data_IF_763714658305
#
_entry.id   IF_763714658305
#
_cell.length_a   1.000
_cell.length_b   1.000
_cell.length_c   1.000
_cell.angle_alpha   90.00
_cell.angle_beta   90.00
_cell.angle_gamma   90.00
#
_symmetry.space_group_name_H-M   'P 1'
#
loop_
_entity.id
_entity.type
_entity.pdbx_description
1 polymer ?
#
# COMPACT_ATOMS: atom_id res chain seq x y z
N UNK A 1 16.45 4.90 -11.54
CA UNK A 1 16.94 4.21 -12.91
C UNK A 1 15.13 4.32 -13.54
N UNK A 2 15.31 4.45 -15.27
CA UNK A 2 14.13 4.95 -15.79
C UNK A 2 13.07 3.84 -15.38
N UNK A 3 12.61 3.06 -15.25
CA UNK A 3 12.01 1.87 -14.64
C UNK A 3 12.12 1.65 -12.93
N UNK A 4 11.18 3.11 -12.16
CA UNK A 4 11.56 2.87 -10.87
C UNK A 4 10.89 1.53 -10.31
N UNK A 5 10.47 0.32 -10.85
CA UNK A 5 10.28 -1.20 -10.24
C UNK A 5 11.39 -2.15 -9.82
N UNK A 6 12.19 -1.56 -10.40
CA UNK A 6 13.55 -2.49 -10.32
C UNK A 6 13.98 -2.05 -9.43
N UNK A 7 14.37 -0.74 -8.87
CA UNK A 7 14.75 -0.64 -7.77
C UNK A 7 14.07 -1.53 -6.35
N UNK A 8 13.11 -2.47 -6.07
CA UNK A 8 12.67 -3.21 -5.39
C UNK A 8 14.24 -4.20 -5.71
N UNK A 9 14.94 -4.30 -6.09
CA UNK A 9 15.85 -5.32 -6.41
C UNK A 9 16.79 -5.21 -5.21
N UNK A 10 17.41 -4.09 -4.92
CA UNK A 10 18.60 -3.54 -3.72
C UNK A 10 17.65 -3.95 -2.26
N UNK A 11 16.33 -4.37 -2.36
CA UNK A 11 15.93 -4.34 -1.06
C UNK A 11 15.73 -5.95 -0.53
N UNK A 12 15.44 -6.98 -2.04
CA UNK A 12 15.86 -8.07 -1.98
C UNK A 12 16.42 -9.02 -0.74
N UNK A 13 17.84 -9.05 -0.66
CA UNK A 13 18.69 -9.15 0.25
C UNK A 13 17.80 -9.16 1.60
N UNK A 14 17.19 -7.52 1.98
CA UNK A 14 16.86 -7.99 3.15
C UNK A 14 14.75 -8.77 3.66
N UNK A 15 14.74 -9.32 2.36
CA UNK A 15 13.04 -9.90 1.61
C UNK A 15 13.32 -11.69 2.02
N UNK A 16 12.75 -12.39 2.68
CA UNK A 16 13.14 -13.95 2.85
C UNK A 16 12.31 -14.24 1.89
N UNK A 17 11.73 -15.59 1.35
CA UNK A 17 11.38 -16.51 0.53
C UNK A 17 9.77 -16.44 0.76
N UNK A 18 9.40 -16.15 2.17
CA UNK A 18 7.68 -16.70 3.14
C UNK A 18 7.71 -15.00 2.56
N UNK A 19 7.87 -13.85 1.89
CA UNK A 19 7.40 -12.73 1.80
C UNK A 19 7.91 -11.69 3.69
N UNK A 20 8.22 -12.17 4.42
CA UNK A 20 8.58 -11.68 5.42
C UNK A 20 9.94 -10.95 5.06
N UNK A 21 10.43 -9.85 5.90
CA UNK A 21 11.49 -9.05 5.91
C UNK A 21 12.05 -9.78 7.46
N UNK A 22 13.61 -9.84 6.80
CA UNK A 22 14.74 -10.50 7.66
C UNK A 22 14.77 -9.42 9.57
N UNK A 23 14.92 -10.12 10.44
CA UNK A 23 14.78 -9.52 12.11
C UNK A 23 13.26 -8.38 11.79
N UNK A 24 13.23 -7.08 12.18
CA UNK A 24 12.20 -6.33 12.65
C UNK A 24 11.73 -5.31 11.54
N UNK A 25 11.73 -5.77 10.12
CA UNK A 25 11.95 -4.62 9.16
C UNK A 25 10.24 -4.95 8.43
N UNK A 26 10.12 -4.74 7.82
CA UNK A 26 8.57 -4.63 7.04
C UNK A 26 8.93 -4.59 5.92
N UNK A 27 8.86 -5.34 5.45
CA UNK A 27 8.93 -5.80 3.47
C UNK A 27 8.15 -5.02 3.05
N UNK A 28 6.61 -4.70 2.92
CA UNK A 28 6.86 -3.34 2.07
C UNK A 28 6.67 -2.56 1.92
N UNK A 29 7.14 -1.74 3.72
CA UNK A 29 8.03 -0.76 3.47
C UNK A 29 9.18 -0.59 3.19
N UNK A 30 9.81 -1.60 2.79
CA UNK A 30 11.29 -1.50 1.83
C UNK A 30 11.08 -1.51 0.93
N UNK A 31 10.50 -2.16 -0.17
CA UNK A 31 9.44 -2.54 -1.48
C UNK A 31 9.26 -0.96 -1.65
N UNK A 32 8.07 -0.26 -1.18
CA UNK A 32 7.36 0.99 -1.44
C UNK A 32 8.15 2.34 -1.13
N UNK A 33 9.15 1.72 -0.12
CA UNK A 33 10.46 3.05 -0.03
C UNK A 33 11.34 3.05 -1.41
N UNK A 34 11.36 2.14 -1.44
CA UNK A 34 12.40 1.87 -3.26
C UNK A 34 11.51 2.64 -4.01
N UNK A 35 10.54 2.53 -4.07
CA UNK A 35 9.60 3.55 -5.19
C UNK A 35 9.24 4.94 -4.49
N UNK A 36 9.38 5.11 -3.38
CA UNK A 36 9.10 6.48 -3.00
C UNK A 36 9.64 8.01 -3.48
N UNK A 37 10.83 8.01 -3.87
CA UNK A 37 11.54 9.19 -4.49
C UNK A 37 10.64 9.41 -5.59
N UNK A 38 10.62 8.61 -6.50
CA UNK A 38 9.80 8.75 -8.29
C UNK A 38 8.66 9.17 -7.84
N UNK A 39 7.93 9.14 -7.09
CA UNK A 39 6.37 8.99 -7.02
C UNK A 39 6.15 10.43 -7.47
N UNK A 40 7.08 11.49 -7.20
CA UNK A 40 6.42 13.09 -7.77
C UNK A 40 6.45 12.70 -9.21
N UNK A 41 7.76 12.42 -9.50
CA UNK A 41 7.71 12.34 -11.18
C UNK A 41 5.88 11.80 -11.96
N UNK A 42 5.75 10.27 -10.95
CA UNK A 42 4.56 10.29 -11.49
C UNK A 42 2.95 11.28 -11.41
N UNK A 43 3.34 11.60 -9.83
CA UNK A 43 2.39 12.58 -9.70
C UNK A 43 2.48 13.94 -10.91
N UNK A 44 3.50 14.53 -11.61
CA UNK A 44 3.53 15.47 -11.94
C UNK A 44 2.36 15.27 -13.73
N UNK A 45 1.75 13.90 -13.32
CA UNK A 45 0.97 13.94 -14.60
C UNK A 45 -0.55 14.68 -14.21
N UNK A 46 -0.80 14.84 -13.23
CA UNK A 46 -1.72 15.55 -12.39
C UNK A 46 -1.39 16.92 -11.61
N UNK A 47 -0.25 16.89 -11.66
CA UNK A 47 -0.21 18.03 -10.48
C UNK A 47 1.51 18.43 -10.99
N UNK A 48 1.18 19.94 -11.60
CA UNK A 48 2.40 20.69 -12.37
C UNK A 48 3.53 20.79 -11.22
N UNK A 49 4.76 20.44 -11.68
CA UNK A 49 5.93 20.38 -10.53
C UNK A 49 6.49 19.40 -10.21
N UNK A 50 5.84 18.38 -9.75
CA UNK A 50 6.52 17.07 -9.53
C UNK A 50 7.72 16.71 -9.82
N UNK A 51 7.98 17.02 -11.39
CA UNK A 51 9.31 16.78 -11.69
C UNK A 51 10.22 17.44 -10.59
N UNK A 52 10.38 18.69 -10.31
CA UNK A 52 11.22 19.73 -9.72
C UNK A 52 10.91 19.23 -8.29
N UNK A 53 10.05 18.98 -7.86
CA UNK A 53 9.87 18.34 -6.21
C UNK A 53 10.96 16.66 -6.22
N UNK A 54 10.68 16.28 -7.09
CA UNK A 54 12.12 15.41 -7.19
C UNK A 54 13.03 15.58 -6.81
N UNK A 55 13.68 16.76 -7.09
CA UNK A 55 15.60 17.06 -6.62
C UNK A 55 15.21 16.92 -4.65
N UNK A 56 13.93 17.73 -4.10
CA UNK A 56 13.99 17.41 -2.70
C UNK A 56 13.87 16.04 -2.07
N UNK A 57 12.78 14.71 -2.81
CA UNK A 57 12.92 13.76 -2.22
C UNK A 57 14.22 12.91 -2.74
N UNK A 58 14.84 13.34 -3.35
CA UNK A 58 16.13 12.69 -4.00
C UNK A 58 17.22 13.00 -2.97
N UNK A 59 16.68 14.08 -1.86
CA UNK A 59 17.84 14.57 -0.62
C UNK A 59 17.94 13.92 0.12
N UNK A 60 18.39 14.10 1.08
CA UNK A 60 18.65 13.44 3.09
C UNK A 60 17.65 13.79 3.46
N UNK A 61 17.01 15.25 3.49
CA UNK A 61 15.75 15.29 4.14
C UNK A 61 14.62 14.82 3.85
N UNK A 62 14.71 14.74 2.20
CA UNK A 62 13.29 13.96 1.35
C UNK A 62 13.00 12.56 2.18
N UNK A 63 14.30 12.05 1.69
CA UNK A 63 14.56 10.06 2.25
C UNK A 63 14.03 10.10 3.71
N UNK A 64 14.47 11.19 4.66
CA UNK A 64 14.02 10.81 6.09
C UNK A 64 12.29 11.64 6.25
N UNK A 65 12.00 12.44 5.44
CA UNK A 65 10.45 12.88 5.94
C UNK A 65 9.31 12.32 4.58
N UNK A 66 9.28 13.06 3.74
CA UNK A 66 8.25 13.19 2.37
C UNK A 66 8.50 11.50 1.62
N UNK A 67 9.69 11.01 1.82
CA UNK A 67 9.44 9.58 1.38
C UNK A 67 8.64 8.43 2.12
N UNK A 68 9.02 8.71 3.51
CA UNK A 68 8.46 7.82 4.67
C UNK A 68 6.65 7.61 4.70
N UNK A 69 6.36 8.89 4.15
CA UNK A 69 4.99 9.53 4.07
C UNK A 69 4.49 8.73 3.13
N UNK A 70 5.12 9.13 2.02
CA UNK A 70 4.64 8.37 0.39
C UNK A 70 4.78 6.93 0.24
N UNK A 71 5.55 6.28 1.20
CA UNK A 71 5.93 4.93 1.52
C UNK A 71 4.56 4.17 2.30
N UNK A 72 3.84 5.40 3.13
CA UNK A 72 2.72 4.87 4.17
C UNK A 72 1.85 5.25 3.02
N UNK A 73 1.57 6.14 2.40
CA UNK A 73 0.65 6.19 1.35
C UNK A 73 0.63 4.73 0.34
N UNK A 74 1.86 4.29 -0.27
CA UNK A 74 1.60 3.41 -1.17
C UNK A 74 1.80 1.88 -0.23
N UNK A 75 2.00 1.57 1.14
CA UNK A 75 1.62 0.20 1.43
C UNK A 75 0.28 0.29 2.01
N UNK A 76 -0.54 1.75 2.41
CA UNK A 76 -2.46 1.36 2.18
C UNK A 76 -2.64 1.25 1.01
N UNK A 77 -2.22 1.73 -0.15
CA UNK A 77 -2.52 1.53 -1.50
C UNK A 77 -2.68 -0.19 -1.72
N UNK A 78 -1.15 -0.59 -1.44
CA UNK A 78 -1.47 -1.94 -1.57
C UNK A 78 -2.05 -2.54 -0.92
N UNK A 79 -2.76 -2.69 0.41
CA UNK A 79 -2.99 -3.13 1.43
C UNK A 79 -4.71 -3.63 0.77
N UNK A 80 -5.14 -2.15 -0.03
CA UNK A 80 -6.57 -2.07 -0.80
C UNK A 80 -6.41 -3.17 -1.82
N UNK A 81 -5.46 -2.93 -2.56
CA UNK A 81 -5.45 -3.66 -4.01
C UNK A 81 -4.84 -5.56 -3.86
N UNK A 82 -3.98 -5.88 -2.80
CA UNK A 82 -3.46 -7.09 -2.94
C UNK A 82 -4.19 -7.96 -3.50
N UNK A 83 -5.49 -8.48 -2.56
CA UNK A 83 -6.42 -9.30 -3.03
C UNK A 83 -6.98 -9.78 -4.07
N UNK A 84 -7.45 -8.30 -4.33
CA UNK A 84 -8.03 -8.24 -6.00
C UNK A 84 -6.56 -8.84 -6.99
N UNK A 85 -5.64 -8.03 -6.78
CA UNK A 85 -4.53 -8.40 -7.27
C UNK A 85 -4.40 -10.31 -7.88
N UNK A 86 -4.40 -10.98 -6.41
CA UNK A 86 -4.32 -12.07 -6.50
C UNK A 86 -5.49 -13.14 -7.18
N UNK A 87 -5.99 -12.74 -7.27
CA UNK A 87 -7.22 -12.74 -7.56
C UNK A 87 -6.90 -13.36 -9.47
N UNK A 88 -5.99 -12.10 -10.20
CA UNK A 88 -5.58 -12.36 -11.43
C UNK A 88 -4.55 -13.36 -11.68
N UNK A 89 -3.98 -13.79 -10.88
CA UNK A 89 -2.92 -14.74 -10.31
C UNK A 89 -3.13 -16.15 -11.51
N UNK A 90 -2.60 -16.56 -11.94
CA UNK A 90 -3.09 -18.36 -12.37
C UNK A 90 -3.32 -19.29 -10.94
N UNK A 91 -4.66 -19.99 -11.11
CA UNK A 91 -5.06 -20.89 -9.98
C UNK A 91 -4.48 -21.69 -9.01
N UNK A 92 -2.94 -22.07 -10.12
CA UNK A 92 -2.03 -22.84 -9.17
C UNK A 92 -0.91 -22.23 -8.14
N UNK A 93 -0.94 -20.79 -8.37
CA UNK A 93 -0.09 -20.05 -8.05
C UNK A 93 -0.85 -19.22 -6.63
N UNK A 94 -1.88 -18.94 -6.47
CA UNK A 94 -3.15 -18.26 -5.89
C UNK A 94 -2.77 -18.28 -3.91
N UNK A 95 -2.76 -19.14 -4.11
CA UNK A 95 -2.25 -19.56 -2.46
C UNK A 95 -0.89 -19.43 -1.94
N UNK A 96 0.02 -19.67 -2.44
CA UNK A 96 1.73 -19.41 -2.64
C UNK A 96 1.45 -17.93 -2.60
N UNK A 97 1.49 -16.95 -3.59
CA UNK A 97 1.12 -15.50 -3.83
C UNK A 97 0.41 -15.22 -2.69
N UNK A 98 -0.48 -15.50 -2.49
CA UNK A 98 -1.47 -15.00 -1.11
C UNK A 98 -0.54 -15.42 0.19
N UNK A 99 -0.43 -15.90 -0.05
CA UNK A 99 0.64 -16.70 1.43
C UNK A 99 2.18 -15.05 1.40
N UNK A 100 2.58 -15.44 0.42
CA UNK A 100 3.95 -14.18 0.17
C UNK A 100 3.57 -13.14 0.14
N UNK A 101 2.30 -12.41 -0.48
CA UNK A 101 1.90 -11.22 -0.45
C UNK A 101 1.55 -10.46 0.96
N UNK A 102 0.97 -11.55 2.20
CA UNK A 102 0.48 -11.54 3.39
C UNK A 102 1.97 -11.56 4.47
N UNK A 103 2.64 -12.37 4.02
CA UNK A 103 4.50 -12.25 4.74
C UNK A 103 4.21 -12.36 6.40
N UNK A 104 4.86 -11.41 6.97
CA UNK A 104 4.71 -11.53 8.36
C UNK A 104 3.06 -10.83 9.03
N UNK A 105 2.03 -11.45 9.65
CA UNK A 105 1.14 -10.86 10.11
C UNK A 105 1.50 -9.90 11.64
N UNK A 106 1.40 -8.65 11.37
CA UNK A 106 1.57 -7.92 12.26
C UNK A 106 0.47 -7.44 13.08
N UNK A 107 0.67 -7.67 14.50
CA UNK A 107 -1.00 -7.24 15.20
C UNK A 107 -0.72 -7.00 16.47
N UNK A 108 -0.14 -5.52 16.79
CA UNK A 108 0.32 -4.67 18.16
C UNK A 108 -0.86 -4.59 18.85
N UNK A 109 -0.64 -5.40 20.13
CA UNK A 109 -1.28 -5.91 21.26
C UNK A 109 -1.72 -4.56 22.30
N UNK A 110 -0.33 -3.61 22.11
CA UNK A 110 -0.11 -2.29 22.75
C UNK A 110 0.85 -1.02 22.14
N UNK A 111 0.37 0.10 23.27
CA UNK A 111 0.82 1.22 22.23
C UNK A 111 2.39 0.97 22.25
N UNK A 112 3.09 0.56 22.73
CA UNK A 112 4.70 -0.22 23.13
C UNK A 112 5.30 -0.62 21.72
N UNK A 113 3.75 -2.42 21.37
CA UNK A 113 4.12 -3.24 20.13
C UNK A 113 3.85 -2.02 18.82
N UNK A 114 2.99 -0.92 19.29
CA UNK A 114 2.61 -0.20 17.56
C UNK A 114 3.57 0.83 17.50
N UNK A 115 4.10 1.63 18.66
CA UNK A 115 5.22 2.34 18.44
C UNK A 115 6.84 2.05 18.01
N UNK A 116 7.02 0.76 18.33
CA UNK A 116 7.73 0.01 17.45
C UNK A 116 7.89 -0.76 16.34
N UNK A 117 6.38 -1.18 15.89
CA UNK A 117 6.09 -1.55 14.48
C UNK A 117 6.05 0.15 13.71
N UNK A 118 5.79 1.14 13.94
CA UNK A 118 6.41 2.25 13.27
C UNK A 118 7.66 2.76 13.29
N UNK A 119 7.98 2.88 14.38
CA UNK A 119 9.66 2.77 14.37
C UNK A 119 10.57 1.87 13.04
N UNK A 120 10.02 0.94 13.15
CA UNK A 120 10.71 -0.17 12.19
C UNK A 120 10.02 -0.14 10.73
N UNK A 121 8.93 0.43 10.81
CA UNK A 121 8.16 0.67 9.23
C UNK A 121 9.13 1.95 8.75
N UNK A 122 9.37 2.96 9.06
CA UNK A 122 9.86 4.22 9.34
C UNK A 122 11.08 3.66 8.77
N UNK A 123 12.33 3.25 9.33
CA UNK A 123 13.56 2.93 9.39
C UNK A 123 13.47 1.86 7.74
N UNK A 124 12.56 1.28 7.66
CA UNK A 124 11.99 0.17 6.59
C UNK A 124 11.91 1.14 5.29
N UNK A 125 11.50 2.45 5.13
CA UNK A 125 11.19 3.12 4.75
C UNK A 125 12.34 3.75 3.88
N UNK A 126 13.05 4.19 5.05
CA UNK A 126 14.11 5.00 5.08
C UNK A 126 15.45 3.90 4.29
N UNK A 127 15.21 2.95 4.50
CA UNK A 127 16.20 2.00 4.02
C UNK A 127 16.01 1.69 2.22
N UNK A 128 15.14 1.78 1.88
CA UNK A 128 14.32 1.74 0.66
C UNK A 128 14.63 2.92 -0.34
N UNK A 129 14.20 3.59 0.53
CA UNK A 129 14.44 5.30 -0.34
C UNK A 129 15.72 5.07 -0.33
N UNK A 130 17.12 5.47 0.59
CA UNK A 130 18.18 5.52 0.60
C UNK A 130 19.04 4.37 -0.39
N UNK A 131 18.70 2.82 -0.80
CA UNK A 131 18.76 2.20 -1.76
C UNK A 131 18.41 2.97 -3.33
N UNK A 132 17.73 3.25 -3.06
CA UNK A 132 17.09 4.20 -4.57
C UNK A 132 17.94 4.90 -4.88
N UNK A 133 18.17 6.21 -4.30
CA UNK A 133 18.71 7.57 -4.21
C UNK A 133 20.01 7.18 -4.08
N UNK A 134 20.91 6.38 -3.09
CA UNK A 134 22.42 5.74 -3.66
C UNK A 134 22.39 5.25 -4.89
N UNK A 135 21.58 4.53 -5.37
CA UNK A 135 21.41 4.08 -7.02
C UNK A 135 21.71 5.18 -8.01
N UNK A 136 20.81 5.97 -7.89
CA UNK A 136 20.53 6.85 -8.82
C UNK A 136 21.23 8.16 -8.69
N UNK A 137 21.94 8.43 -7.23
CA UNK A 137 23.24 8.89 -7.56
C UNK A 137 24.92 8.94 -8.03
N UNK A 138 24.54 7.23 -8.14
CA UNK A 138 25.86 6.64 -8.99
C UNK A 138 25.16 6.56 -10.62
N UNK A 139 24.17 6.30 -10.69
CA UNK A 139 24.15 6.44 -12.53
C UNK A 139 23.32 7.91 -13.16
N UNK A 140 23.08 8.66 -12.36
CA UNK A 140 22.21 9.72 -13.51
C UNK A 140 23.97 10.94 -13.99
N UNK A 141 23.60 11.07 -14.93
CA UNK A 141 24.66 12.33 -15.57
C UNK A 141 24.49 13.45 -14.60
N UNK A 142 25.92 14.05 -14.60
CA UNK A 142 25.84 15.08 -13.88
C UNK A 142 26.19 14.85 -12.09
N UNK A 143 25.34 13.68 -11.79
CA UNK A 143 25.60 13.00 -10.76
C UNK A 143 26.93 12.39 -9.84
N UNK A 144 26.84 11.93 -8.88
CA UNK A 144 28.28 11.31 -7.87
C UNK A 144 29.05 10.74 -8.54
N UNK A 145 28.07 9.05 -9.21
CA UNK A 145 29.01 8.28 -9.95
C UNK A 145 29.70 8.50 -11.29
N UNK A 146 28.92 9.28 -12.49
CA UNK A 146 29.47 9.61 -13.05
C UNK A 146 30.29 10.81 -13.36
N UNK A 147 30.83 11.44 -12.80
CA UNK A 147 31.54 12.24 -12.19
C UNK A 147 32.88 11.34 -11.22
N UNK A 148 32.75 10.25 -10.69
CA UNK A 148 33.96 9.49 -10.42
C UNK A 148 33.94 8.28 -11.33
N UNK A 149 33.89 7.85 -12.46
CA UNK A 149 34.00 7.05 -13.09
C UNK A 149 33.97 7.65 -14.81
N UNK A 150 35.24 7.68 -15.41
CA UNK A 150 35.31 8.95 -16.34
C UNK A 150 35.07 7.68 -17.51
N UNK A 151 33.89 8.53 -18.63
CA UNK A 151 33.27 7.85 -19.74
C UNK A 151 31.68 7.27 -19.73
N UNK A 152 31.57 7.29 -18.26
CA UNK A 152 29.92 7.81 -17.81
C UNK A 152 29.38 8.48 -18.94
N UNK A 153 29.66 9.44 -18.96
CA UNK A 153 28.74 10.74 -20.00
C UNK A 153 29.61 11.04 -21.19
N UNK A 154 30.17 9.89 -21.96
CA UNK A 154 30.68 9.61 -23.44
C UNK A 154 29.53 9.48 -24.36
N UNK A 155 29.39 9.82 -24.76
CA UNK A 155 28.63 9.82 -25.89
C UNK A 155 28.76 8.81 -26.89
N UNK A 156 27.70 7.61 -27.08
CA UNK A 156 28.36 6.11 -28.32
C UNK A 156 26.43 5.92 -28.90
N UNK A 157 26.61 5.73 -29.88
CA UNK A 157 25.50 5.42 -30.83
C UNK A 157 24.32 6.38 -30.40
N UNK A 158 24.60 7.99 -30.37
CA UNK A 158 23.58 9.04 -29.73
C UNK A 158 23.35 9.07 -28.49
N UNK A 159 23.71 8.16 -27.57
CA UNK A 159 23.17 8.41 -26.50
C UNK A 159 24.62 8.44 -25.05
N UNK A 160 24.12 9.09 -24.12
CA UNK A 160 25.18 8.82 -23.21
C UNK A 160 25.33 7.67 -22.58
N UNK A 161 26.64 7.32 -22.27
CA UNK A 161 26.88 5.63 -21.23
C UNK A 161 26.25 5.03 -20.60
N UNK A 162 26.27 6.39 -19.54
CA UNK A 162 25.24 6.38 -18.08
C UNK A 162 23.63 6.43 -18.71
N UNK A 163 23.26 6.29 -19.86
CA UNK A 163 21.77 5.86 -20.67
C UNK A 163 21.61 4.67 -20.51
N UNK A 164 22.85 3.63 -21.15
CA UNK A 164 23.02 2.29 -21.29
C UNK A 164 22.88 1.56 -20.05
N UNK A 165 23.69 1.90 -19.18
CA UNK A 165 23.97 1.82 -17.52
C UNK A 165 22.38 1.29 -16.94
N UNK A 166 21.95 2.60 -17.13
CA UNK A 166 20.50 2.92 -16.44
C UNK A 166 19.60 2.01 -17.03
N UNK A 167 18.97 1.51 -18.30
CA UNK A 167 18.53 0.81 -19.11
C UNK A 167 18.89 -0.59 -19.08
N UNK A 168 19.87 -1.08 -18.55
CA UNK A 168 20.58 -2.59 -18.41
C UNK A 168 20.26 -2.98 -17.13
N UNK A 169 20.63 -1.92 -15.95
CA UNK A 169 20.86 -2.33 -14.82
C UNK A 169 19.45 -2.04 -14.41
N UNK A 170 18.06 -1.75 -15.04
CA UNK A 170 16.56 -1.73 -14.83
C UNK A 170 16.81 -3.45 -15.10
N UNK A 171 17.20 -3.89 -16.43
CA UNK A 171 16.69 -5.38 -17.22
C UNK A 171 17.41 -6.43 -16.01
N UNK A 172 18.38 -5.74 -15.68
CA UNK A 172 19.47 -7.23 -14.66
C UNK A 172 18.92 -6.86 -13.28
N UNK A 173 17.82 -5.73 -12.61
CA UNK A 173 17.52 -5.75 -11.47
C UNK A 173 15.96 -6.43 -11.86
N UNK A 174 15.23 -6.61 -13.10
CA UNK A 174 14.15 -7.37 -13.14
C UNK A 174 14.66 -8.87 -13.48
N UNK A 175 15.35 -9.20 -13.52
CA UNK A 175 15.93 -10.57 -13.77
C UNK A 175 16.20 -10.73 -12.46
N UNK A 176 16.83 -10.51 -11.38
CA UNK A 176 17.52 -10.30 -10.19
C UNK A 176 15.89 -11.06 -9.15
N UNK A 177 15.03 -10.27 -9.62
CA UNK A 177 13.41 -10.15 -9.02
C UNK A 177 12.36 -11.13 -9.50
N UNK A 178 12.72 -11.74 -10.98
CA UNK A 178 11.92 -13.09 -11.04
C UNK A 178 12.95 -14.01 -10.74
N UNK A 179 14.18 -14.06 -10.68
CA UNK A 179 14.88 -15.27 -9.92
C UNK A 179 14.64 -15.11 -8.27
N UNK A 180 14.50 -14.65 -7.90
CA UNK A 180 14.09 -14.22 -6.56
C UNK A 180 12.64 -15.10 -6.21
N UNK A 181 11.84 -14.56 -7.16
CA UNK A 181 10.03 -15.31 -7.23
C UNK A 181 10.09 -16.57 -7.76
N UNK A 182 10.78 -17.31 -8.49
CA UNK A 182 10.90 -18.26 -9.56
C UNK A 182 11.08 -19.25 -8.44
N UNK A 183 11.78 -19.20 -7.30
CA UNK A 183 11.63 -20.68 -6.38
C UNK A 183 10.64 -20.46 -5.27
N UNK A 184 9.88 -19.16 -5.27
CA UNK A 184 8.63 -19.09 -4.69
C UNK A 184 7.51 -19.77 -5.34
N UNK A 185 7.10 -19.48 -6.28
CA UNK A 185 6.09 -19.69 -7.49
C UNK A 185 6.50 -21.17 -7.59
N UNK A 186 7.59 -21.87 -7.47
CA UNK A 186 7.63 -23.29 -7.55
C UNK A 186 7.40 -24.17 -6.01
N UNK A 187 7.00 -23.00 -4.83
CA UNK A 187 6.48 -23.67 -3.63
C UNK A 187 8.08 -24.25 -2.78
N UNK A 188 9.15 -23.93 -3.38
CA UNK A 188 10.52 -23.74 -2.10
C UNK A 188 10.26 -22.60 -1.36
N UNK A 189 9.24 -21.98 -1.37
CA UNK A 189 9.55 -20.94 -0.54
C UNK A 189 8.25 -20.96 0.91
N UNK A 190 7.11 -21.89 0.74
CA UNK A 190 6.08 -21.96 1.81
C UNK A 190 5.66 -23.17 1.57
N UNK A 191 5.53 -23.72 3.29
CA UNK A 191 4.54 -24.76 3.33
C UNK A 191 2.98 -24.74 2.61
N UNK A 192 2.62 -23.86 1.68
CA UNK A 192 1.47 -23.53 1.27
C UNK A 192 1.25 -23.83 -0.02
N UNK A 193 2.35 -24.71 -0.69
CA UNK A 193 2.49 -25.39 -1.43
C UNK A 193 1.26 -26.35 -2.07
N UNK A 194 -0.18 -26.02 -2.66
CA UNK A 194 -1.40 -26.78 -2.93
C UNK A 194 -2.21 -26.55 -2.06
N UNK A 195 -2.01 -25.63 -1.16
CA UNK A 195 -3.09 -25.02 -0.07
C UNK A 195 -4.16 -24.64 -0.85
N UNK A 196 -5.52 -24.45 -1.23
CA UNK A 196 -6.52 -24.13 -1.81
C UNK A 196 -6.36 -22.76 -1.72
N UNK A 197 -6.44 -21.14 -2.65
CA UNK A 197 -6.56 -20.10 -2.38
C UNK A 197 -7.98 -19.50 -1.35
N UNK A 198 -7.07 -19.12 -0.18
CA UNK A 198 -8.46 -18.79 0.68
C UNK A 198 -9.66 -17.80 0.13
N UNK A 199 -10.92 -18.31 1.42
CA UNK A 199 -11.97 -17.15 0.55
C UNK A 199 -11.75 -15.70 0.47
N UNK A 200 -11.04 -15.31 1.00
CA UNK A 200 -10.41 -13.64 0.83
C UNK A 200 -10.02 -13.34 -0.50
N UNK A 201 -9.76 -14.75 -1.34
CA UNK A 201 -9.46 -14.62 -3.31
C UNK A 201 -10.80 -14.45 -3.68
N UNK A 202 -11.00 -13.13 -5.02
CA UNK A 202 -12.35 -13.44 -5.07
C UNK A 202 -11.98 -14.44 -6.88
N UNK A 203 -13.03 -15.62 -6.26
CA UNK A 203 -13.33 -16.44 -7.97
C UNK A 203 -13.52 -15.65 -8.96
N UNK A 204 -12.86 -15.04 -9.77
CA UNK A 204 -13.01 -14.31 -10.81
C UNK A 204 -13.52 -15.45 -12.11
N UNK A 205 -14.26 -15.73 -12.61
CA UNK A 205 -14.07 -16.06 -14.19
C UNK A 205 -13.64 -15.60 -15.45
N UNK A 206 -13.50 -16.29 -16.30
CA UNK A 206 -12.40 -15.73 -17.49
C UNK A 206 -12.77 -14.40 -17.93
N UNK A 207 -14.51 -14.07 -18.47
CA UNK A 207 -15.05 -13.14 -18.78
C UNK A 207 -14.96 -12.20 -18.04
N UNK A 208 -15.49 -12.16 -16.31
CA UNK A 208 -15.02 -11.39 -15.19
C UNK A 208 -13.54 -10.80 -15.57
N UNK A 209 -12.82 -11.53 -15.59
CA UNK A 209 -11.20 -10.65 -15.45
C UNK A 209 -11.14 -9.92 -16.70
N UNK A 210 -11.66 -10.20 -18.36
CA UNK A 210 -11.05 -9.53 -19.06
C UNK A 210 -12.33 -8.48 -19.05
N UNK A 211 -13.77 -8.48 -18.52
CA UNK A 211 -14.37 -7.28 -18.07
C UNK A 211 -13.66 -6.03 -17.69
N UNK A 212 -13.06 -6.77 -16.48
CA UNK A 212 -12.53 -5.84 -15.00
C UNK A 212 -10.89 -5.02 -15.53
N UNK A 213 -9.85 -6.26 -16.53
CA UNK A 213 -8.69 -5.87 -16.43
C UNK A 213 -8.95 -4.36 -17.65
N UNK A 214 -10.27 -4.63 -18.66
CA UNK A 214 -9.84 -3.61 -19.43
C UNK A 214 -9.99 -1.91 -19.04
N UNK A 215 -10.74 -1.54 -18.48
CA UNK A 215 -10.94 -0.56 -17.53
C UNK A 215 -9.19 -0.18 -16.93
N UNK A 216 -9.01 -1.36 -16.07
CA UNK A 216 -7.41 -0.68 -16.16
C UNK A 216 -6.17 -0.70 -17.18
N UNK A 217 -6.25 -1.25 -17.95
CA UNK A 217 -5.73 -1.20 -19.19
C UNK A 217 -5.62 0.64 -20.02
N UNK A 218 -7.04 0.41 -19.75
CA UNK A 218 -7.57 2.11 -20.38
C UNK A 218 -7.24 2.91 -20.02
N UNK A 219 -7.49 2.71 -18.62
CA UNK A 219 -6.50 3.55 -17.85
C UNK A 219 -5.00 3.70 -17.69
N UNK A 220 -4.09 2.91 -18.03
CA UNK A 220 -2.68 2.68 -18.43
C UNK A 220 -2.64 3.40 -19.66
N UNK A 221 -3.26 3.15 -20.78
CA UNK A 221 -2.87 3.77 -22.24
C UNK A 221 -3.73 5.15 -22.11
N UNK A 222 -4.37 5.69 -21.09
CA UNK A 222 -4.93 7.10 -21.32
C UNK A 222 -3.87 7.49 -20.73
N UNK A 223 -3.38 7.55 -19.73
CA UNK A 223 -2.18 8.26 -18.59
C UNK A 223 -0.68 8.22 -19.78
N UNK A 224 -0.23 7.17 -20.32
CA UNK A 224 0.63 7.11 -20.98
C UNK A 224 0.73 8.03 -22.22
N UNK A 225 -0.53 8.33 -22.82
CA UNK A 225 -0.66 8.83 -24.28
C UNK A 225 -0.82 10.13 -23.66
N UNK A 226 -1.41 10.96 -22.81
CA UNK A 226 -1.49 11.92 -21.94
C UNK A 226 0.21 12.48 -21.75
N UNK A 227 0.89 11.76 -21.16
CA UNK A 227 1.83 12.04 -20.81
C UNK A 227 2.69 12.20 -22.57
N UNK A 228 3.05 11.20 -23.07
CA UNK A 228 3.64 11.04 -24.27
C UNK A 228 3.19 12.80 -25.05
N UNK A 229 1.49 12.96 -25.38
CA UNK A 229 1.22 14.37 -25.87
C UNK A 229 1.49 15.66 -25.77
N UNK A 230 1.86 15.51 -23.34
CA UNK A 230 2.60 16.36 -23.55
C UNK A 230 3.78 16.85 -23.61
N UNK A 231 5.15 15.72 -23.45
CA UNK A 231 6.17 15.48 -23.70
C UNK A 231 6.49 16.04 -24.90
N UNK A 232 5.75 16.21 -26.18
CA UNK A 232 5.54 16.03 -27.49
C UNK A 232 5.55 17.23 -27.97
N UNK A 233 4.56 18.22 -27.10
CA UNK A 233 4.95 19.79 -27.24
C UNK A 233 5.92 20.43 -26.13
N UNK A 234 6.88 19.37 -25.80
CA UNK A 234 7.84 20.25 -25.71
C UNK A 234 9.23 19.91 -26.44
N UNK A 235 9.38 18.85 -26.36
CA UNK A 235 10.87 17.97 -27.51
C UNK A 235 10.52 18.26 -28.68
N UNK A 236 9.52 18.72 -29.10
CA UNK A 236 8.81 18.87 -30.52
C UNK A 236 9.01 17.40 -31.58
N UNK A 237 8.63 17.10 -32.14
CA UNK A 237 8.66 16.41 -33.27
C UNK A 237 9.85 15.45 -33.74
N UNK A 238 11.06 16.00 -33.49
CA UNK A 238 12.47 15.09 -34.02
C UNK A 238 12.86 13.97 -32.66
N UNK A 239 12.39 14.03 -31.86
CA UNK A 239 12.96 13.47 -30.18
C UNK A 239 12.70 12.12 -30.66
N UNK A 240 13.55 11.02 -30.32
CA UNK A 240 13.48 9.95 -30.26
C UNK A 240 12.70 8.77 -29.62
N UNK A 241 12.37 7.71 -29.67
CA UNK A 241 11.43 6.94 -29.37
C UNK A 241 11.72 6.41 -27.45
N UNK A 242 13.61 6.88 -27.16
CA UNK A 242 13.93 6.79 -25.63
C UNK A 242 13.46 8.00 -25.67
N UNK A 243 13.25 8.84 -25.70
CA UNK A 243 12.94 10.23 -25.20
C UNK A 243 11.81 10.59 -24.64
N UNK A 244 10.84 9.83 -25.40
CA UNK A 244 9.61 9.86 -24.84
C UNK A 244 9.06 8.57 -24.11
N UNK A 245 10.05 7.19 -23.97
CA UNK A 245 9.88 6.04 -22.95
C UNK A 245 9.85 7.15 -21.51
N UNK A 246 10.54 7.37 -20.85
CA UNK A 246 10.14 7.55 -19.42
C UNK A 246 8.98 8.33 -19.42
N UNK A 247 8.53 9.44 -19.96
CA UNK A 247 7.49 9.69 -20.09
C UNK A 247 6.09 8.64 -20.41
N UNK A 248 5.90 7.72 -21.85
CA UNK A 248 5.24 6.71 -21.30
C UNK A 248 5.62 5.85 -20.07
N UNK A 249 6.18 5.62 -19.13
CA UNK A 249 6.24 5.28 -18.60
C UNK A 249 5.87 5.54 -17.12
N UNK A 250 6.23 6.90 -17.07
CA UNK A 250 5.02 7.76 -15.77
C UNK A 250 4.26 8.42 -15.95
N UNK A 251 3.47 8.16 -17.14
CA UNK A 251 1.99 8.48 -17.87
C UNK A 251 1.13 6.65 -17.66
N UNK A 252 2.10 5.85 -17.66
CA UNK A 252 1.27 4.44 -17.57
C UNK A 252 1.21 4.03 -16.32
N UNK A 253 2.12 4.48 -15.23
CA UNK A 253 1.67 4.16 -13.70
C UNK A 253 1.16 5.52 -13.16
N UNK A 254 0.94 6.33 -13.55
CA UNK A 254 -0.13 7.50 -13.15
C UNK A 254 -1.68 7.02 -13.59
N UNK A 255 -1.51 6.32 -14.57
CA UNK A 255 -2.41 5.06 -14.99
C UNK A 255 -3.04 4.13 -13.99
N UNK A 256 -1.96 3.21 -13.78
CA UNK A 256 -2.00 2.55 -12.61
C UNK A 256 -2.54 2.65 -11.16
N UNK A 257 -2.13 4.02 -10.92
CA UNK A 257 -2.43 4.96 -9.29
C UNK A 257 -3.74 5.39 -9.48
N UNK A 258 -4.19 5.47 -9.91
CA UNK A 258 -5.88 5.80 -10.74
C UNK A 258 -6.74 4.50 -10.88
N UNK A 259 -6.34 3.48 -11.67
CA UNK A 259 -7.08 1.76 -12.53
C UNK A 259 -7.16 1.13 -11.20
N UNK A 260 -6.50 1.19 -10.34
CA UNK A 260 -5.76 0.34 -9.59
C UNK A 260 -6.85 -0.09 -8.11
N UNK A 261 -7.14 1.26 -8.14
CA UNK A 261 -8.22 1.37 -6.45
C UNK A 261 -9.19 1.15 -7.76
N UNK A 262 -9.96 1.42 -8.39
CA UNK A 262 -10.83 1.12 -9.53
C UNK A 262 -11.44 -0.34 -9.16
N UNK A 263 -10.09 -0.90 -9.89
CA UNK A 263 -10.56 -2.59 -10.29
C UNK A 263 -10.75 -2.97 -9.06
N UNK A 264 -10.01 -2.74 -8.05
CA UNK A 264 -10.09 -3.06 -6.69
C UNK A 264 -10.80 -2.81 -5.90
N UNK A 265 -11.87 -2.01 -5.46
CA UNK A 265 -13.54 -1.47 -5.36
C UNK A 265 -14.37 -2.11 -6.30
N UNK A 266 -13.86 -2.57 -7.45
CA UNK A 266 -14.79 -3.54 -8.25
C UNK A 266 -15.33 -5.41 -7.78
N UNK A 267 -13.85 -5.32 -7.67
CA UNK A 267 -13.82 -6.79 -7.68
C UNK A 267 -14.05 -7.13 -5.89
N UNK A 268 -13.83 -6.12 -5.07
CA UNK A 268 -14.33 -5.96 -3.81
C UNK A 268 -16.03 -6.06 -3.57
N UNK A 269 -16.67 -5.51 -4.41
CA UNK A 269 -18.41 -5.41 -4.50
C UNK A 269 -18.70 -6.79 -4.85
N UNK A 270 -18.25 -6.85 -6.37
CA UNK A 270 -18.39 -8.51 -6.73
C UNK A 270 -18.74 -9.36 -5.76
N UNK A 271 -17.56 -9.39 -4.90
CA UNK A 271 -16.96 -10.93 -3.91
C UNK A 271 -18.20 -10.58 -3.07
N UNK A 272 -18.54 -9.63 -2.38
CA UNK A 272 -19.49 -8.86 -1.38
C UNK A 272 -21.14 -9.60 -2.10
N UNK A 273 -21.03 -9.42 -3.14
CA UNK A 273 -22.80 -9.20 -3.97
C UNK A 273 -22.77 -11.40 -3.88
N UNK A 274 -21.56 -12.16 -4.33
CA UNK A 274 -21.80 -13.28 -4.20
C UNK A 274 -21.19 -14.18 -3.08
N UNK A 275 -21.06 -13.54 -1.97
CA UNK A 275 -21.32 -13.72 -0.75
C UNK A 275 -22.68 -13.71 -0.36
N UNK A 276 -23.32 -12.62 -0.25
CA UNK A 276 -24.54 -12.36 0.07
C UNK A 276 -25.53 -13.62 -0.36
N UNK A 277 -25.41 -13.56 -2.02
CA UNK A 277 -26.26 -14.14 -2.80
C UNK A 277 -26.20 -15.35 -1.98
N UNK A 278 -24.85 -16.14 -1.99
CA UNK A 278 -25.18 -17.94 -1.46
C UNK A 278 -25.38 -17.82 0.06
N UNK A 279 -25.20 -16.70 0.53
CA UNK A 279 -25.87 -17.13 2.18
C UNK A 279 -27.94 -16.86 2.16
N UNK A 280 -28.41 -16.20 1.00
CA UNK A 280 -29.33 -15.83 0.40
C UNK A 280 -29.97 -17.66 0.17
N UNK A 281 -29.51 -17.97 -0.62
CA UNK A 281 -29.52 -19.43 -1.62
C UNK A 281 -29.59 -20.41 -0.35
N UNK A 282 -28.33 -20.46 0.90
CA UNK A 282 -28.38 -21.19 1.81
C UNK A 282 -29.29 -21.10 3.10
N UNK A 283 -30.27 -20.21 3.03
CA UNK A 283 -31.12 -19.68 3.98
C UNK A 283 -32.86 -19.75 3.04
N UNK A 284 -33.00 -19.84 2.07
CA UNK A 284 -34.22 -20.38 1.04
C UNK A 284 -35.15 -19.18 1.32
N UNK A 285 -34.21 -18.04 1.42
CA UNK A 285 -35.23 -16.61 2.11
C UNK A 285 -34.49 -15.58 0.89
N UNK A 286 -35.25 -14.99 -0.29
CA UNK A 286 -34.56 -14.10 -1.21
C UNK A 286 -33.68 -12.99 -0.58
N UNK A 287 -32.99 -12.15 -0.70
CA UNK A 287 -32.35 -10.96 -0.35
C UNK A 287 -33.10 -10.05 -0.32
N UNK A 288 -33.72 -9.54 1.16
CA UNK A 288 -34.26 -8.78 1.07
C UNK A 288 -33.57 -6.93 0.41
N UNK A 289 -34.25 -6.35 -0.17
CA UNK A 289 -33.96 -5.06 -0.60
C UNK A 289 -33.82 -4.27 1.16
N UNK A 290 -32.78 -3.88 0.86
CA UNK A 290 -32.10 -3.10 2.18
C UNK A 290 -33.53 -1.54 2.40
N UNK A 291 -34.30 -1.93 3.46
CA UNK A 291 -35.36 -1.08 3.63
C UNK A 291 -34.97 0.20 3.83
N UNK A 292 -35.40 1.30 2.73
CA UNK A 292 -35.65 2.53 2.94
C UNK A 292 -36.68 3.08 4.15
N UNK A 293 -35.62 3.19 5.56
CA UNK A 293 -36.28 3.88 6.72
C UNK A 293 -37.10 5.67 6.34
N UNK A 294 -38.38 5.37 5.85
CA UNK A 294 -38.48 6.84 5.39
C UNK A 294 -38.95 6.95 7.37
N UNK A 295 -38.54 8.10 7.33
CA UNK A 295 -38.75 8.83 8.27
C UNK A 295 -40.28 8.83 9.23
N UNK A 296 -41.12 8.45 9.91
CA UNK A 296 -42.23 8.57 10.34
C UNK A 296 -42.98 9.77 10.16
N UNK A 297 -43.52 10.48 9.93
CA UNK A 297 -43.83 11.83 9.63
C UNK A 297 -44.55 12.00 11.78
N UNK A 298 -43.98 12.61 12.31
CA UNK A 298 -44.47 13.16 13.66
C UNK A 298 -45.23 14.37 13.07
N UNK A 299 -46.76 13.62 13.84
CA UNK A 299 -47.97 14.47 14.01
C UNK A 299 -48.41 15.34 14.86
N UNK A 300 -48.37 16.47 14.62
CA UNK A 300 -48.38 17.97 15.83
C UNK A 300 -49.13 17.77 16.73
N UNK A 301 -49.06 17.82 18.00
CA UNK A 301 -49.78 17.79 19.59
C UNK A 301 -50.01 18.86 19.92
N UNK A 302 -51.93 19.30 19.04
CA UNK A 302 -52.67 20.40 19.96
C UNK A 302 -53.26 19.75 21.26
N UNK A 303 -53.08 20.93 22.06
CA UNK A 303 -53.58 20.75 23.67
C UNK A 303 -55.22 20.62 24.08
N UNK A 304 -55.62 20.12 24.91
CA UNK A 304 -56.54 20.88 25.83
C UNK A 304 -57.09 19.79 27.12
N UNK A 305 -56.62 20.28 28.14
CA UNK A 305 -57.30 20.51 29.17
C UNK A 305 -58.24 18.96 30.41
N UNK A 306 -58.23 19.28 31.46
CA UNK A 306 -58.51 18.87 32.60
C UNK A 306 -58.92 17.44 33.12
N UNK A 307 -58.62 16.51 34.14
CA UNK A 307 -59.32 16.97 35.37
C UNK A 307 -58.86 16.60 36.47
N UNK A 308 -58.31 17.23 37.36
CA UNK A 308 -58.56 17.75 39.12
C UNK A 308 -57.86 16.41 39.39
N UNK A 309 -57.77 16.14 41.43
CA UNK A 309 -57.68 15.47 42.53
C UNK A 309 -56.28 15.55 43.16
N UNK A 310 -55.41 16.00 43.85
CA UNK A 310 -54.35 15.58 44.88
C UNK A 310 -55.25 15.44 46.29
N UNK A 311 -54.59 15.59 47.39
CA UNK A 311 -53.38 15.13 47.80
C UNK A 311 -52.59 14.83 48.53
N UNK A 312 -51.49 14.79 49.57
CA UNK A 312 -50.98 14.36 50.81
C UNK A 312 -50.31 12.91 50.53
N UNK A 313 -49.15 12.86 51.24
CA UNK A 313 -48.39 13.93 52.13
C UNK A 313 -46.87 12.94 52.87
N UNK A 314 -46.60 13.72 53.68
CA UNK A 314 -45.56 13.51 54.81
C UNK A 314 -44.55 12.97 54.29
N UNK A 315 -43.22 13.21 55.43
CA UNK A 315 -41.48 12.95 54.61
C UNK A 315 -41.17 12.34 55.79
N UNK A 316 -39.58 12.06 55.86
CA UNK A 316 -38.81 11.04 56.17
C UNK A 316 -38.06 11.02 58.08
N UNK A 317 -37.19 10.36 58.59
CA UNK A 317 -36.18 10.19 58.28
C UNK A 317 -35.55 8.87 58.43
N UNK A 318 -34.31 8.92 57.69
CA UNK A 318 -33.10 7.44 58.52
C UNK A 318 -32.16 8.05 60.12
N UNK A 319 -31.96 6.52 60.51
CA UNK A 319 -30.65 6.69 61.13
C UNK A 319 -29.66 5.77 61.06
N UNK A 320 -28.57 5.72 60.51
CA UNK A 320 -27.34 6.28 61.25
C UNK A 320 -26.32 4.67 61.48
N UNK A 321 -25.06 4.74 61.35
CA UNK A 321 -24.12 3.60 61.96
C UNK A 321 -22.88 4.57 62.34
N UNK A 322 -22.94 3.82 63.50
CA UNK A 322 -21.09 3.59 64.01
C UNK A 322 -20.53 2.37 64.22
N UNK A 323 -18.93 1.92 64.45
CA UNK A 323 -18.01 2.56 63.93
C UNK A 323 -16.60 1.62 64.66
N UNK A 324 -15.68 2.17 63.97
CA UNK A 324 -13.97 2.01 64.03
C UNK A 324 -13.48 0.46 64.52
N UNK A 325 -12.31 0.49 64.44
CA UNK A 325 -10.73 1.25 64.64
C UNK A 325 -9.63 0.59 65.09
N UNK A 326 -8.78 0.94 64.80
CA UNK A 326 -7.48 0.53 64.93
C UNK A 326 -6.95 -1.00 65.03
N UNK A 327 -5.51 -1.14 65.25
CA UNK A 327 -4.22 -0.55 64.35
C UNK A 327 -3.92 -2.35 63.72
N UNK A 328 -2.01 -1.88 63.46
CA UNK A 328 -0.99 -1.47 64.05
C UNK A 328 0.41 -2.18 63.12
N UNK A 329 1.31 -1.36 62.90
CA UNK A 329 2.54 -1.47 62.72
C UNK A 329 3.65 -1.51 63.49
N UNK A 330 5.05 -2.03 63.39
CA UNK A 330 5.41 -2.53 62.58
C UNK A 330 6.62 -3.65 62.61
N UNK A 331 7.30 -4.07 61.74
CA UNK A 331 8.84 -4.30 61.77
C UNK A 331 9.68 -4.55 60.52
N UNK A 332 11.04 -3.93 60.46
CA UNK A 332 11.50 -4.62 59.51
C UNK A 332 12.86 -4.63 60.48
N UNK A 333 13.71 -5.92 59.47
CA UNK A 333 15.41 -5.03 59.54
C UNK A 333 15.82 -5.91 58.01
N UNK A 334 17.07 -5.67 57.44
CA UNK A 334 17.86 -6.23 56.37
C UNK A 334 19.55 -6.30 57.47
N UNK A 335 20.24 -7.24 56.74
CA UNK A 335 20.65 -7.06 55.12
C UNK A 335 21.66 -8.45 54.87
N UNK A 336 22.22 -8.35 53.53
CA UNK A 336 23.28 -9.62 52.99
C UNK A 336 22.05 -10.49 52.79
N UNK A 337 22.89 -11.22 51.40
CA UNK A 337 24.09 -10.43 50.52
C UNK A 337 24.19 -10.27 49.32
#
# INVERSE_FOLDING_TARGET
MPFTLSHAAAVLPAIRRTGAARGPLVASALVAGSFAPDMTYYADTLVPGGMAFGEFTHSLPGVLTVDVLVTAALVGGWLLVREPLTALVPRAWRGTVHSFVRGRSWRPRGTGELAALVGWFAVSAVLGAATHVVWDAFTHPGRWGTRLVPGLDRVVGGLPVCTYVQYGTSALALAAMAAFLWPVLRGGGTAASGLPAPASVPELSVRLRLLLTVPLALCVAAGAVHRVLRARAVYGPGAGALDYLPSALFGAGAGLVLGLPLYAVAVRLLHHRGLRNRAADATGLPPTPAARTVPRAVAPSGAAAASRVAPSGSAPPSPVAPSGAAATSPNSPSPTE
#
